data_IF_301550069223
#
_entry.id   IF_301550069223
#
_cell.length_a   1.000
_cell.length_b   1.000
_cell.length_c   1.000
_cell.angle_alpha   90.00
_cell.angle_beta   90.00
_cell.angle_gamma   90.00
#
_symmetry.space_group_name_H-M   'P 1'
#
loop_
_entity.id
_entity.type
_entity.pdbx_description
1 polymer ?
#
# COMPACT_ATOMS: atom_id res chain seq x y z
N UNK A 1 9.40 -7.84 33.65
CA UNK A 1 10.14 -7.48 33.43
C UNK A 1 8.79 -7.78 31.55
N UNK A 2 8.37 -7.29 31.15
CA UNK A 2 7.49 -7.46 30.13
C UNK A 2 8.66 -8.34 28.87
N UNK A 3 7.66 -9.46 28.39
CA UNK A 3 8.57 -10.77 28.05
C UNK A 3 8.77 -10.17 26.37
N UNK A 4 10.28 -9.65 26.23
CA UNK A 4 11.14 -9.21 25.55
C UNK A 4 10.80 -9.75 24.16
N UNK A 5 9.77 -9.82 22.81
CA UNK A 5 9.74 -10.82 21.93
C UNK A 5 10.66 -9.86 20.79
N UNK A 6 11.05 -11.07 19.51
CA UNK A 6 11.24 -10.67 18.54
C UNK A 6 10.58 -10.67 17.30
N UNK A 7 9.82 -9.79 16.14
CA UNK A 7 8.93 -10.02 15.46
C UNK A 7 9.69 -9.56 14.22
N UNK A 8 9.51 -10.73 13.28
CA UNK A 8 9.93 -10.62 11.92
C UNK A 8 9.24 -9.86 11.01
N UNK A 9 8.68 -9.14 10.07
CA UNK A 9 8.54 -8.81 9.15
C UNK A 9 9.19 -9.01 7.59
N UNK A 10 7.79 -9.36 6.60
CA UNK A 10 8.36 -10.10 5.46
C UNK A 10 7.43 -9.09 4.49
N UNK A 11 8.05 -8.43 3.50
CA UNK A 11 7.98 -7.31 2.23
C UNK A 11 8.62 -7.70 0.88
N UNK A 12 8.23 -7.08 -0.16
CA UNK A 12 8.37 -6.83 -1.43
C UNK A 12 9.37 -5.80 -1.00
N UNK A 13 10.01 -5.30 -1.62
CA UNK A 13 10.92 -3.72 -1.47
C UNK A 13 10.07 -2.65 -2.41
N UNK A 14 8.81 -2.46 -2.27
CA UNK A 14 8.34 -1.54 -2.17
C UNK A 14 7.51 -0.07 -0.92
N UNK A 15 7.52 0.90 -1.19
CA UNK A 15 7.26 1.60 -0.01
C UNK A 15 5.44 1.54 0.18
N UNK A 16 4.99 1.09 -0.87
CA UNK A 16 3.99 1.03 -0.69
C UNK A 16 3.28 -0.79 0.11
N UNK A 17 4.04 -1.43 0.21
CA UNK A 17 4.06 -2.79 0.72
C UNK A 17 5.09 -2.64 1.78
N UNK A 18 5.91 -2.13 2.31
CA UNK A 18 6.46 -2.11 3.34
C UNK A 18 5.99 -1.11 4.62
N UNK A 19 4.94 0.25 4.15
CA UNK A 19 4.54 1.28 5.27
C UNK A 19 3.92 0.81 6.55
N UNK A 20 2.97 0.01 6.06
CA UNK A 20 2.35 -0.94 7.13
C UNK A 20 2.91 -1.52 8.13
N UNK A 21 4.07 -2.57 7.75
CA UNK A 21 4.82 -3.20 8.45
C UNK A 21 5.68 -2.41 9.26
N UNK A 22 6.30 -1.47 8.62
CA UNK A 22 7.23 -0.19 9.27
C UNK A 22 6.35 0.34 10.40
N UNK A 23 5.53 0.90 10.40
CA UNK A 23 4.35 1.74 11.50
C UNK A 23 4.19 0.54 12.57
N UNK A 24 3.66 -0.82 12.49
CA UNK A 24 3.71 -1.84 13.17
C UNK A 24 5.13 -2.07 14.36
N UNK A 25 6.28 -2.36 13.27
CA UNK A 25 7.45 -2.37 13.53
C UNK A 25 7.80 -1.59 14.65
N UNK A 26 7.90 -0.41 14.31
CA UNK A 26 8.36 0.91 14.93
C UNK A 26 7.10 1.22 16.31
N UNK A 27 6.04 0.60 16.44
CA UNK A 27 5.21 0.71 18.06
C UNK A 27 5.76 -0.42 18.25
N UNK A 28 6.03 -1.71 17.89
CA UNK A 28 7.06 -3.03 18.26
C UNK A 28 7.99 -2.09 19.25
N UNK A 29 9.05 -1.44 18.14
CA UNK A 29 10.03 -1.24 18.76
C UNK A 29 10.16 -0.26 19.81
N UNK A 30 9.07 0.49 19.94
CA UNK A 30 9.08 1.94 21.11
C UNK A 30 8.23 1.33 22.34
N UNK A 31 7.82 -0.08 22.34
CA UNK A 31 7.50 -0.87 23.44
C UNK A 31 8.65 -2.09 24.42
N UNK A 32 9.97 -1.74 23.35
CA UNK A 32 11.10 -2.33 23.93
C UNK A 32 11.43 -4.08 22.69
N UNK A 33 10.51 -4.24 22.28
CA UNK A 33 10.53 -5.52 21.23
C UNK A 33 11.06 -5.56 20.73
N UNK A 34 12.16 -6.81 20.00
CA UNK A 34 13.27 -6.39 18.90
C UNK A 34 12.37 -6.37 17.70
N UNK A 35 12.68 -6.41 16.39
CA UNK A 35 12.11 -6.30 15.00
C UNK A 35 13.24 -6.31 14.25
N UNK A 36 12.82 -7.11 13.12
CA UNK A 36 13.72 -7.63 12.02
C UNK A 36 12.53 -7.42 10.82
N UNK A 37 13.22 -7.13 9.42
CA UNK A 37 13.09 -7.23 8.44
C UNK A 37 13.57 -7.99 7.04
N UNK A 38 12.94 -8.84 6.49
CA UNK A 38 13.37 -9.95 5.13
C UNK A 38 12.50 -9.24 4.14
N UNK A 39 13.72 -8.65 3.43
CA UNK A 39 12.92 -7.42 2.24
C UNK A 39 13.88 -8.58 0.89
N UNK A 40 12.94 -8.62 -0.33
CA UNK A 40 13.61 -8.80 -1.46
C UNK A 40 14.26 -8.20 -1.57
N UNK A 41 15.78 -8.15 -1.82
CA UNK A 41 16.64 -7.18 -2.71
C UNK A 41 17.10 -7.34 -3.60
N UNK A 42 17.22 -6.53 -4.99
CA UNK A 42 17.86 -6.72 -5.87
C UNK A 42 19.27 -5.73 -6.19
N UNK A 43 20.60 -6.10 -5.87
CA UNK A 43 21.83 -5.58 -5.92
C UNK A 43 21.79 -5.15 -7.60
N UNK A 44 21.19 -3.86 -8.11
CA UNK A 44 21.36 -3.56 -9.12
C UNK A 44 22.55 -2.66 -9.17
N UNK A 45 23.51 -2.92 -10.20
CA UNK A 45 24.66 -1.73 -10.49
C UNK A 45 24.11 -0.28 -10.77
N UNK A 46 25.28 0.61 -10.79
CA UNK A 46 24.19 1.87 -11.32
C UNK A 46 22.69 2.57 -11.00
N UNK A 47 22.67 2.32 -9.93
CA UNK A 47 21.35 2.82 -9.06
C UNK A 47 21.01 4.37 -10.07
N UNK A 48 22.25 5.14 -10.38
CA UNK A 48 21.44 6.28 -10.88
C UNK A 48 20.89 6.13 -12.14
N UNK A 49 21.40 5.06 -13.09
CA UNK A 49 20.83 5.11 -14.49
C UNK A 49 18.87 4.13 -14.16
N UNK A 50 18.35 3.40 -13.05
CA UNK A 50 17.47 3.21 -12.95
C UNK A 50 16.53 4.09 -12.68
N UNK A 51 15.14 3.72 -13.00
CA UNK A 51 13.98 4.35 -12.27
C UNK A 51 13.60 4.88 -11.13
N UNK A 52 13.46 5.95 -10.94
CA UNK A 52 12.81 6.40 -9.27
C UNK A 52 12.22 5.15 -8.49
N UNK A 53 11.55 4.17 -8.76
CA UNK A 53 11.03 2.82 -7.95
C UNK A 53 11.74 2.16 -7.89
N UNK A 54 13.01 1.50 -8.98
CA UNK A 54 14.17 0.98 -8.71
C UNK A 54 14.75 1.72 -7.81
N UNK A 55 15.36 2.91 -8.04
CA UNK A 55 16.15 3.41 -6.89
C UNK A 55 15.50 3.42 -5.07
N UNK A 56 14.30 3.58 -5.31
CA UNK A 56 13.66 3.90 -4.27
C UNK A 56 13.73 2.62 -3.29
N UNK A 57 13.45 1.57 -4.36
CA UNK A 57 13.46 -0.44 -3.80
C UNK A 57 14.83 -0.65 -2.88
N UNK A 58 16.39 -0.25 -3.94
CA UNK A 58 17.43 -0.48 -3.45
C UNK A 58 17.95 0.30 -2.23
N UNK A 59 16.90 1.47 -1.79
CA UNK A 59 17.88 2.62 -0.39
C UNK A 59 16.76 2.17 0.64
N UNK A 60 15.90 0.89 0.32
CA UNK A 60 14.93 0.99 1.58
C UNK A 60 15.83 -0.33 2.74
N UNK A 61 16.78 -1.06 2.10
CA UNK A 61 17.21 -1.98 3.87
C UNK A 61 17.39 -1.07 4.43
N UNK A 62 18.34 0.10 3.91
CA UNK A 62 19.05 1.53 4.46
C UNK A 62 17.99 2.09 5.41
N UNK A 63 17.25 2.30 4.87
CA UNK A 63 16.28 3.03 5.83
C UNK A 63 15.47 2.32 6.78
N UNK A 64 15.20 1.06 6.62
CA UNK A 64 14.56 0.40 7.87
C UNK A 64 15.59 0.03 8.48
N UNK A 65 17.02 -0.24 8.25
CA UNK A 65 18.12 -0.12 9.38
C UNK A 65 18.01 1.20 10.30
N UNK A 66 18.21 2.13 9.34
CA UNK A 66 18.24 3.41 10.11
C UNK A 66 17.12 3.59 10.80
N UNK A 67 16.17 2.96 11.12
CA UNK A 67 14.79 3.06 11.90
C UNK A 67 14.96 2.22 13.09
N UNK A 68 16.26 1.38 13.23
CA UNK A 68 16.34 0.36 14.07
C UNK A 68 16.08 -0.97 14.16
N UNK A 69 16.03 -1.09 13.03
CA UNK A 69 15.68 -2.58 12.99
C UNK A 69 16.62 -3.52 12.04
N UNK A 70 16.68 -4.74 12.39
CA UNK A 70 18.10 -5.88 11.75
C UNK A 70 17.06 -5.81 10.16
N UNK A 71 17.86 -6.14 8.89
CA UNK A 71 17.28 -5.99 8.18
C UNK A 71 18.17 -7.51 7.20
N UNK A 72 17.19 -8.15 6.78
CA UNK A 72 17.59 -9.43 5.87
C UNK A 72 17.24 -9.33 4.63
N UNK A 73 18.43 -9.25 3.94
CA UNK A 73 17.91 -9.42 2.11
C UNK A 73 18.23 -10.54 1.64
N UNK A 74 16.71 -11.01 1.39
CA UNK A 74 15.98 -11.84 0.55
C UNK A 74 16.87 -11.69 -0.99
N UNK A 75 16.97 -13.04 -1.19
CA UNK A 75 17.63 -13.12 -2.87
C UNK A 75 16.77 -12.57 -3.84
N UNK A 76 16.62 -11.93 -4.84
CA UNK A 76 15.50 -12.07 -6.14
C UNK A 76 16.54 -12.84 -6.55
N UNK A 77 15.43 -13.41 -7.61
CA UNK A 77 14.94 -14.30 -9.20
C UNK A 77 15.53 -13.14 -10.08
N UNK A 78 16.03 -13.68 -11.12
CA UNK A 78 16.24 -13.06 -11.73
C UNK A 78 14.68 -12.55 -12.77
N UNK A 79 13.88 -13.55 -13.23
CA UNK A 79 12.48 -13.95 -13.24
C UNK A 79 11.63 -12.48 -12.53
N UNK A 80 12.33 -12.50 -11.47
CA UNK A 80 12.00 -10.84 -10.36
C UNK A 80 12.26 -10.17 -11.32
N UNK A 81 13.36 -9.65 -11.77
CA UNK A 81 14.04 -8.54 -12.61
C UNK A 81 13.15 -8.42 -13.78
N UNK A 82 12.97 -9.40 -14.61
CA UNK A 82 12.18 -9.55 -16.25
C UNK A 82 10.74 -8.59 -15.62
N UNK A 83 10.05 -9.60 -14.37
CA UNK A 83 8.64 -9.11 -14.06
C UNK A 83 8.82 -7.28 -13.65
N UNK A 84 9.44 -7.72 -12.77
CA UNK A 84 9.57 -5.85 -11.97
C UNK A 84 9.93 -4.61 -13.26
N UNK A 85 10.64 -5.06 -14.37
CA UNK A 85 10.63 -4.15 -15.74
C UNK A 85 9.52 -3.60 -16.52
N UNK A 86 8.66 -4.54 -16.72
CA UNK A 86 7.17 -4.69 -17.37
C UNK A 86 5.92 -4.31 -16.73
N UNK A 87 6.12 -4.43 -15.27
CA UNK A 87 5.22 -3.74 -14.52
C UNK A 87 4.79 -2.38 -14.48
N UNK A 88 5.71 -1.15 -15.05
CA UNK A 88 5.21 -0.12 -15.15
C UNK A 88 4.65 0.45 -16.79
N UNK A 89 4.60 -0.57 -17.57
CA UNK A 89 4.17 -0.36 -18.63
C UNK A 89 2.11 -0.93 -18.62
N UNK A 90 1.62 -1.90 -17.71
CA UNK A 90 0.55 -2.81 -17.81
C UNK A 90 0.16 -1.81 -16.93
N UNK A 91 -1.17 -2.18 -17.15
CA UNK A 91 -2.50 -1.40 -16.43
C UNK A 91 -4.14 -2.41 -15.90
N UNK A 92 -4.42 -2.09 -15.02
CA UNK A 92 -5.33 -3.41 -14.26
C UNK A 92 -5.12 -4.24 -14.37
N UNK A 93 -5.86 -5.34 -15.07
CA UNK A 93 -6.10 -6.66 -14.41
C UNK A 93 -4.27 -7.34 -14.80
N UNK A 94 -3.97 -6.45 -16.00
CA UNK A 94 -2.93 -7.21 -16.95
C UNK A 94 -1.77 -6.44 -15.76
N UNK A 95 -1.51 -5.45 -15.06
CA UNK A 95 -0.78 -4.74 -14.04
C UNK A 95 -0.34 -6.19 -13.26
N UNK A 96 -1.88 -6.16 -12.20
CA UNK A 96 -1.79 -7.44 -11.21
C UNK A 96 -1.42 -8.75 -12.08
N UNK A 97 -1.84 -9.29 -12.91
CA UNK A 97 -1.26 -10.73 -13.56
C UNK A 97 0.41 -10.43 -13.54
N UNK A 98 1.28 -9.46 -13.72
CA UNK A 98 2.37 -9.51 -13.76
C UNK A 98 3.23 -9.32 -12.17
N UNK A 99 2.32 -8.69 -11.39
CA UNK A 99 2.86 -8.37 -9.76
C UNK A 99 2.81 -9.64 -9.42
N UNK A 100 1.69 -10.56 -9.52
CA UNK A 100 1.24 -11.79 -8.71
C UNK A 100 2.68 -12.87 -9.62
N UNK A 101 3.01 -12.62 -10.73
CA UNK A 101 3.93 -13.59 -11.29
C UNK A 101 5.65 -13.32 -10.26
N UNK A 102 5.48 -11.56 -10.43
CA UNK A 102 6.75 -11.22 -9.80
C UNK A 102 6.52 -11.71 -8.10
N UNK A 103 5.69 -11.63 -7.04
CA UNK A 103 5.37 -11.74 -6.10
C UNK A 103 5.79 -13.02 -5.95
N UNK A 104 5.61 -14.27 -6.46
CA UNK A 104 5.93 -15.72 -6.72
C UNK A 104 6.93 -16.31 -7.29
N UNK A 105 7.85 -15.02 -7.72
CA UNK A 105 9.35 -15.45 -7.86
C UNK A 105 10.03 -15.81 -6.97
N UNK A 106 11.33 -16.63 -6.70
CA UNK A 106 11.93 -17.27 -6.04
C UNK A 106 11.47 -17.96 -4.75
N UNK A 107 10.55 -18.24 -4.30
CA UNK A 107 9.35 -18.94 -3.10
C UNK A 107 10.49 -19.52 -2.37
N UNK A 108 11.09 -20.60 -2.87
CA UNK A 108 11.66 -21.40 -2.46
C UNK A 108 12.90 -21.23 -1.04
N UNK A 109 13.35 -20.18 -2.22
CA UNK A 109 15.13 -20.03 -1.37
C UNK A 109 14.56 -18.63 -0.53
N UNK A 110 13.70 -17.78 -0.42
CA UNK A 110 13.24 -16.82 0.23
C UNK A 110 12.91 -17.59 1.22
N UNK A 111 11.72 -18.38 1.09
CA UNK A 111 11.50 -19.80 2.40
C UNK A 111 12.25 -19.91 3.33
N UNK A 112 12.94 -20.62 3.02
CA UNK A 112 14.41 -21.45 3.28
C UNK A 112 14.96 -20.45 4.35
N UNK A 113 15.65 -18.71 3.73
CA UNK A 113 16.04 -18.07 4.76
C UNK A 113 15.63 -16.87 5.45
N UNK A 114 13.99 -17.11 5.20
CA UNK A 114 12.96 -16.55 6.08
C UNK A 114 12.94 -17.85 7.40
N UNK A 115 12.78 -19.08 7.07
CA UNK A 115 12.64 -20.05 8.28
C UNK A 115 14.39 -20.33 8.74
N UNK A 116 15.47 -20.23 8.50
CA UNK A 116 16.70 -20.15 9.02
C UNK A 116 16.70 -18.75 10.06
N UNK A 117 16.34 -17.71 9.40
CA UNK A 117 16.36 -16.00 10.27
C UNK A 117 15.62 -16.55 11.82
N UNK A 118 14.14 -17.02 11.21
CA UNK A 118 13.37 -17.03 12.32
C UNK A 118 13.81 -18.42 13.34
N UNK A 119 15.18 -19.39 13.15
CA UNK A 119 15.53 -20.16 14.03
C UNK A 119 16.43 -19.56 14.80
N UNK A 120 17.30 -18.61 13.84
CA UNK A 120 18.26 -18.30 14.59
C UNK A 120 18.55 -17.04 15.23
N UNK A 121 17.17 -16.35 15.16
CA UNK A 121 16.63 -15.13 16.46
C UNK A 121 15.81 -15.55 17.32
N UNK A 122 14.98 -16.70 16.80
CA UNK A 122 13.88 -17.32 17.65
C UNK A 122 12.96 -16.16 18.08
N UNK A 123 12.54 -15.70 16.64
CA UNK A 123 11.10 -14.87 15.79
C UNK A 123 10.09 -15.54 16.29
N UNK A 124 9.21 -14.69 17.26
CA UNK A 124 7.57 -15.15 17.98
C UNK A 124 6.60 -14.86 17.00
N UNK A 125 6.67 -14.60 15.94
CA UNK A 125 5.57 -14.64 14.89
C UNK A 125 6.65 -14.03 13.52
N UNK A 126 6.56 -14.52 11.97
CA UNK A 126 6.12 -13.87 10.99
C UNK A 126 5.27 -13.02 10.69
N UNK A 127 5.07 -11.45 10.44
CA UNK A 127 4.39 -10.67 9.81
C UNK A 127 4.63 -10.42 8.82
N UNK A 128 4.02 -11.20 7.86
CA UNK A 128 4.13 -11.07 6.37
C UNK A 128 2.92 -9.98 6.15
N UNK A 129 3.48 -9.87 4.81
CA UNK A 129 2.76 -8.88 3.66
C UNK A 129 2.11 -10.09 2.56
N UNK A 130 0.42 -10.23 2.47
CA UNK A 130 -0.29 -11.12 1.73
C UNK A 130 0.29 -11.75 0.79
N UNK A 131 0.52 -10.34 0.06
CA UNK A 131 1.47 -10.69 -1.32
C UNK A 131 2.22 -11.56 -1.51
N UNK A 132 2.78 -11.61 -0.37
CA UNK A 132 4.89 -12.49 -0.41
C UNK A 132 4.66 -13.50 0.12
N UNK A 133 4.23 -14.67 -0.66
CA UNK A 133 3.87 -16.05 0.06
C UNK A 133 5.07 -17.06 0.25
N UNK A 134 6.70 -16.63 0.13
CA UNK A 134 7.27 -16.81 0.72
C UNK A 134 7.64 -16.58 2.46
N UNK A 135 7.08 -15.25 2.67
CA UNK A 135 6.72 -15.51 4.34
C UNK A 135 5.89 -16.70 4.86
N UNK A 136 4.80 -16.71 4.83
CA UNK A 136 3.91 -18.01 5.15
C UNK A 136 4.70 -19.33 4.49
N UNK A 137 5.40 -19.58 4.24
CA UNK A 137 5.76 -20.79 3.82
C UNK A 137 7.33 -20.54 4.54
N UNK A 138 8.04 -19.77 4.59
CA UNK A 138 9.10 -19.62 5.67
C UNK A 138 8.58 -19.72 7.08
N UNK A 139 7.77 -19.37 7.38
CA UNK A 139 7.31 -19.14 8.90
C UNK A 139 6.45 -20.57 9.76
N UNK A 140 5.86 -21.45 8.03
CA UNK A 140 5.47 -22.77 8.26
C UNK A 140 6.88 -23.68 8.16
N UNK A 141 7.73 -23.69 7.79
CA UNK A 141 9.19 -24.21 7.54
C UNK A 141 9.57 -23.95 8.96
N UNK A 142 9.90 -23.29 9.79
CA UNK A 142 10.05 -22.94 11.13
C UNK A 142 8.86 -22.99 12.22
N UNK A 143 7.97 -23.39 11.78
CA UNK A 143 6.95 -23.70 12.90
C UNK A 143 6.79 -22.59 13.84
N UNK A 144 6.71 -21.17 12.82
CA UNK A 144 6.50 -19.81 13.84
C UNK A 144 4.87 -19.79 13.42
N UNK A 145 4.75 -19.07 14.52
CA UNK A 145 2.85 -18.39 13.87
C UNK A 145 3.09 -17.40 13.38
N UNK A 146 1.98 -17.56 11.94
CA UNK A 146 2.04 -16.35 10.95
C UNK A 146 1.25 -15.59 11.02
N UNK A 147 1.36 -13.98 10.75
CA UNK A 147 0.22 -13.22 10.94
C UNK A 147 0.56 -12.68 9.44
N UNK A 148 -0.70 -12.57 8.67
CA UNK A 148 -1.22 -12.10 7.54
C UNK A 148 -1.51 -10.77 7.15
N UNK A 149 -0.83 -9.97 6.73
CA UNK A 149 -1.17 -7.90 7.07
C UNK A 149 -1.49 -7.75 5.46
N UNK A 150 -3.16 -7.51 5.33
CA UNK A 150 -3.52 -6.94 4.05
C UNK A 150 -3.52 -5.32 3.99
N UNK A 151 -2.68 -4.61 3.48
CA UNK A 151 -2.31 -3.68 3.75
C UNK A 151 -2.70 -2.44 2.70
N UNK A 152 -3.75 -3.08 1.42
CA UNK A 152 -4.19 -2.62 0.09
C UNK A 152 -5.41 -2.61 0.43
N UNK A 153 -5.96 -2.36 -0.81
CA UNK A 153 -7.54 -2.84 -0.97
C UNK A 153 -7.84 -4.16 -1.45
N UNK A 154 -8.56 -4.27 -0.29
CA UNK A 154 -8.98 -6.09 -0.10
C UNK A 154 -9.41 -6.93 -1.12
N UNK A 155 -8.84 -8.14 -1.58
CA UNK A 155 -9.18 -8.86 -2.82
C UNK A 155 -10.47 -9.54 -2.53
N UNK A 156 -10.57 -9.68 -1.30
CA UNK A 156 -11.79 -10.38 -0.74
C UNK A 156 -13.55 -10.44 -1.68
N UNK A 157 -14.16 -11.20 -1.53
CA UNK A 157 -15.49 -10.68 -2.39
C UNK A 157 -16.18 -9.90 -1.48
N UNK A 158 -17.03 -8.85 -2.05
CA UNK A 158 -17.87 -7.89 -1.10
C UNK A 158 -19.41 -7.73 -2.16
N UNK A 159 -20.52 -7.62 -1.47
CA UNK A 159 -21.52 -7.15 -2.39
C UNK A 159 -21.36 -5.79 -2.80
N UNK A 160 -21.97 -5.97 -4.11
CA UNK A 160 -21.74 -4.50 -5.39
C UNK A 160 -20.66 -3.89 -5.73
N UNK A 161 -19.04 -5.55 -5.36
CA UNK A 161 -18.02 -4.66 -5.63
C UNK A 161 -17.86 -5.31 -7.34
N UNK A 162 -17.25 -4.38 -8.32
CA UNK A 162 -16.48 -5.26 -9.16
C UNK A 162 -15.39 -6.38 -8.78
N UNK A 163 -15.01 -7.10 -9.79
CA UNK A 163 -14.27 -8.26 -9.92
C UNK A 163 -12.65 -7.37 -9.62
N UNK A 164 -12.04 -7.87 -8.91
CA UNK A 164 -10.45 -7.35 -8.33
C UNK A 164 -9.73 -6.95 -9.58
N UNK A 165 -9.63 -5.81 -9.32
CA UNK A 165 -8.70 -5.62 -9.94
C UNK A 165 -9.42 -4.71 -11.68
N UNK A 166 -10.45 -4.78 -11.32
CA UNK A 166 -11.42 -3.98 -12.30
C UNK A 166 -12.44 -2.82 -12.03
N UNK A 167 -12.78 -1.97 -12.70
CA UNK A 167 -13.61 -0.92 -11.96
C UNK A 167 -15.45 -0.81 -12.85
N UNK A 168 -15.55 -1.91 -13.37
CA UNK A 168 -16.90 -2.33 -13.75
C UNK A 168 -17.67 -2.11 -12.71
N UNK A 169 -18.99 -0.75 -13.65
CA UNK A 169 -19.95 -0.57 -12.36
C UNK A 169 -20.78 -1.99 -12.05
N UNK A 170 -21.66 -1.35 -11.22
CA UNK A 170 -22.60 -2.33 -10.96
C UNK A 170 -23.24 -2.93 -12.00
N UNK A 171 -24.03 -2.06 -13.04
CA UNK A 171 -24.51 -2.38 -13.46
C UNK A 171 -24.55 -3.09 -14.70
N UNK A 172 -23.29 -3.53 -15.03
CA UNK A 172 -22.81 -4.17 -15.75
C UNK A 172 -22.74 -5.80 -15.39
N UNK A 173 -22.93 -5.89 -14.11
CA UNK A 173 -23.05 -7.16 -13.38
C UNK A 173 -23.95 -8.71 -14.84
N UNK A 174 -22.82 -8.98 -14.33
CA UNK A 174 -23.48 -10.67 -15.58
C UNK A 174 -23.41 -10.34 -16.78
N UNK A 175 -23.06 -9.30 -17.18
CA UNK A 175 -22.19 -8.80 -18.74
C UNK A 175 -21.34 -9.35 -18.99
N UNK A 176 -20.93 -9.21 -20.46
CA UNK A 176 -20.27 -9.88 -20.73
C UNK A 176 -18.73 -9.88 -20.29
N UNK A 177 -18.56 -8.54 -20.31
CA UNK A 177 -16.83 -7.63 -19.73
C UNK A 177 -16.94 -8.02 -17.95
N UNK A 178 -18.11 -8.57 -17.89
CA UNK A 178 -18.03 -8.54 -15.94
C UNK A 178 -17.47 -10.54 -16.03
N UNK A 179 -18.01 -11.01 -16.46
CA UNK A 179 -18.02 -12.72 -17.23
C UNK A 179 -16.35 -12.88 -17.63
N UNK A 180 -16.28 -11.91 -18.61
CA UNK A 180 -14.75 -12.17 -18.65
C UNK A 180 -13.63 -11.87 -17.91
N UNK A 181 -13.75 -10.50 -16.82
CA UNK A 181 -13.16 -9.95 -15.49
C UNK A 181 -13.20 -11.27 -14.75
N UNK A 182 -14.09 -12.01 -14.37
CA UNK A 182 -14.17 -12.77 -13.85
C UNK A 182 -13.28 -14.11 -13.91
N UNK A 183 -14.12 -14.73 -15.36
CA UNK A 183 -12.77 -15.26 -15.84
C UNK A 183 -11.41 -15.06 -15.76
N UNK A 184 -10.98 -14.48 -15.66
CA UNK A 184 -9.47 -13.50 -15.66
C UNK A 184 -8.70 -13.65 -14.98
N UNK A 185 -9.86 -13.65 -13.50
CA UNK A 185 -9.45 -13.20 -11.93
C UNK A 185 -9.19 -15.10 -11.84
N UNK A 186 -9.92 -15.72 -11.97
CA UNK A 186 -10.06 -16.82 -11.92
C UNK A 186 -8.91 -17.94 -12.21
N UNK A 187 -8.63 -17.48 -13.39
CA UNK A 187 -7.36 -18.24 -13.94
C UNK A 187 -5.78 -17.60 -13.39
N UNK A 188 -6.13 -16.37 -13.21
CA UNK A 188 -4.76 -15.46 -12.15
C UNK A 188 -4.64 -16.15 -10.85
N UNK A 189 -5.74 -16.53 -10.02
CA UNK A 189 -5.84 -17.12 -8.76
C UNK A 189 -5.32 -18.43 -8.51
N UNK A 190 -5.94 -19.54 -9.85
CA UNK A 190 -5.12 -20.91 -10.26
C UNK A 190 -4.02 -20.43 -10.25
N UNK A 191 -3.07 -19.45 -11.29
CA UNK A 191 -1.95 -19.48 -11.54
C UNK A 191 -1.15 -19.33 -10.26
N UNK A 192 -1.41 -18.26 -9.87
CA UNK A 192 -0.96 -17.79 -8.27
C UNK A 192 -0.48 -19.19 -7.33
N UNK A 193 -1.69 -19.87 -7.06
CA UNK A 193 -1.99 -21.18 -6.33
C UNK A 193 -0.79 -22.37 -6.70
N UNK A 194 -0.80 -22.77 -8.13
CA UNK A 194 -0.41 -23.09 -8.74
C UNK A 194 1.17 -23.07 -8.75
N UNK A 195 1.66 -21.53 -8.64
CA UNK A 195 3.27 -21.57 -8.59
C UNK A 195 3.39 -22.07 -6.64
N UNK A 196 2.21 -20.87 -6.23
CA UNK A 196 3.19 -21.93 -4.45
C UNK A 196 3.35 -22.99 -4.13
N UNK A 197 2.00 -24.08 -4.86
CA UNK A 197 2.21 -25.34 -4.22
C UNK A 197 3.12 -25.96 -5.13
N UNK A 198 3.96 -25.78 -6.00
CA UNK A 198 4.84 -26.12 -6.66
C UNK A 198 5.99 -25.67 -5.84
N UNK A 199 5.97 -24.71 -5.12
CA UNK A 199 7.64 -24.15 -4.66
C UNK A 199 7.27 -24.40 -2.79
N UNK A 200 5.63 -25.04 -2.53
CA UNK A 200 5.44 -25.69 -1.44
C UNK A 200 6.05 -27.31 -0.89
N UNK A 201 6.00 -27.65 -2.29
CA UNK A 201 5.62 -29.39 -1.86
C UNK A 201 7.39 -29.47 -2.32
N UNK A 202 8.35 -28.49 -2.84
CA UNK A 202 9.85 -28.64 -2.82
C UNK A 202 10.21 -28.65 -1.37
N UNK A 203 9.35 -28.04 -0.40
CA UNK A 203 9.52 -27.43 0.70
C UNK A 203 9.31 -28.57 1.73
N UNK A 204 8.62 -29.40 1.38
CA UNK A 204 7.62 -30.74 2.20
C UNK A 204 6.21 -30.13 2.70
N UNK A 205 5.87 -28.92 2.10
CA UNK A 205 4.92 -28.24 3.11
C UNK A 205 3.20 -28.45 1.60
N UNK A 206 2.18 -28.76 2.72
CA UNK A 206 0.59 -29.25 1.98
C UNK A 206 0.49 -27.55 2.04
N UNK A 207 -0.32 -26.80 1.19
CA UNK A 207 -1.29 -26.14 1.04
C UNK A 207 -2.93 -26.01 1.92
N UNK A 208 -3.47 -25.15 2.57
CA UNK A 208 -4.16 -25.43 2.97
C UNK A 208 -6.00 -25.30 1.94
N UNK A 209 -5.56 -25.55 0.55
CA UNK A 209 -6.74 -25.81 -0.62
C UNK A 209 -6.40 -24.80 -1.76
N UNK A 210 -7.52 -24.11 -2.58
CA UNK A 210 -7.55 -23.07 -3.52
C UNK A 210 -7.87 -21.50 -2.98
N UNK A 211 -7.48 -20.83 -3.79
CA UNK A 211 -8.40 -19.72 -3.84
C UNK A 211 -7.07 -18.38 -2.73
N UNK A 212 -6.19 -18.86 -2.56
CA UNK A 212 -5.09 -18.42 -1.52
C UNK A 212 -5.30 -16.58 -1.36
N UNK A 213 -5.37 -15.80 -2.79
CA UNK A 213 -5.80 -14.64 -2.62
C UNK A 213 -7.14 -14.36 -2.47
N UNK A 214 -7.81 -14.73 -2.56
CA UNK A 214 -9.41 -14.29 -2.52
C UNK A 214 -10.07 -14.54 -0.79
N UNK A 215 -9.06 -15.05 -0.26
CA UNK A 215 -9.43 -15.51 1.25
C UNK A 215 -8.72 -15.48 2.37
N UNK A 216 -8.36 -15.19 3.88
CA UNK A 216 -7.71 -14.97 5.02
C UNK A 216 -7.15 -15.85 4.79
N UNK A 217 -5.30 -16.17 4.37
CA UNK A 217 -4.38 -17.06 4.47
C UNK A 217 -3.77 -17.70 5.58
N UNK A 218 -3.56 -16.82 6.72
CA UNK A 218 -3.31 -17.05 8.04
C UNK A 218 -4.47 -17.76 8.70
N UNK A 219 -3.75 -18.76 9.94
CA UNK A 219 -5.25 -19.49 10.32
C UNK A 219 -4.13 -18.86 12.20
N UNK A 220 -3.11 -17.95 11.95
CA UNK A 220 -3.28 -17.85 13.43
C UNK A 220 -3.24 -16.50 13.44
N UNK A 221 -3.55 -15.22 12.73
CA UNK A 221 -4.12 -14.22 12.28
C UNK A 221 -3.88 -13.27 11.31
N UNK A 222 -4.66 -12.93 10.98
CA UNK A 222 -5.38 -11.81 9.58
C UNK A 222 -5.84 -10.54 10.13
N UNK A 223 -4.35 -9.48 9.87
CA UNK A 223 -4.66 -8.21 10.18
C UNK A 223 -4.97 -7.27 8.98
N UNK A 224 -6.10 -6.43 8.26
CA UNK A 224 -6.46 -5.90 7.84
C UNK A 224 -6.10 -4.24 8.08
N UNK A 225 -5.59 -3.96 7.70
CA UNK A 225 -5.35 -2.66 7.56
C UNK A 225 -6.16 -1.41 7.11
N UNK A 226 -7.53 -1.66 7.27
CA UNK A 226 -8.79 -1.01 7.19
C UNK A 226 -10.05 -1.53 7.73
N UNK A 227 -10.78 -0.43 7.92
CA UNK A 227 -11.88 -0.58 9.18
C UNK A 227 -13.44 -0.93 8.01
N UNK A 228 -14.48 -1.56 8.75
CA UNK A 228 -15.67 -1.51 7.98
C UNK A 228 -16.25 -0.67 7.49
N UNK A 229 -15.73 0.68 8.04
CA UNK A 229 -16.37 1.82 6.96
C UNK A 229 -15.55 2.31 5.76
N UNK A 230 -14.44 1.21 5.29
CA UNK A 230 -13.89 1.50 4.16
C UNK A 230 -14.40 -0.05 3.28
N UNK A 231 -14.64 -0.73 3.29
CA UNK A 231 -15.20 -2.19 3.04
C UNK A 231 -16.84 -2.62 3.39
N UNK A 232 -17.44 -1.60 3.06
CA UNK A 232 -19.18 -1.75 2.91
C UNK A 232 -19.24 -3.08 1.55
N UNK A 233 -20.15 -3.58 2.57
CA UNK A 233 -20.45 -4.83 1.86
C UNK A 233 -19.48 -6.21 1.68
N UNK A 234 -18.29 -6.08 2.59
CA UNK A 234 -17.06 -6.79 2.69
C UNK A 234 -17.92 -8.43 3.32
N UNK A 235 -18.57 -9.86 2.56
CA UNK A 235 -18.63 -10.63 3.11
C UNK A 235 -17.74 -11.29 4.78
N UNK A 236 -18.38 -12.14 5.64
CA UNK A 236 -17.94 -12.43 6.33
C UNK A 236 -16.60 -13.36 6.04
N UNK A 237 -15.88 -13.58 7.05
CA UNK A 237 -14.42 -13.99 6.43
C UNK A 237 -14.30 -14.77 7.32
N UNK A 238 -13.92 -16.14 7.69
CA UNK A 238 -13.20 -16.79 7.85
C UNK A 238 -11.84 -16.96 8.61
N UNK A 239 -11.27 -17.70 9.65
CA UNK A 239 -10.30 -17.36 10.79
C UNK A 239 -10.38 -16.35 11.36
N UNK A 240 -8.93 -16.31 12.38
CA UNK A 240 -8.71 -14.79 12.59
C UNK A 240 -8.74 -13.86 12.36
N UNK A 241 -9.53 -12.81 12.11
CA UNK A 241 -9.72 -11.38 11.85
C UNK A 241 -9.54 -10.32 12.23
N UNK A 242 -8.68 -9.55 12.27
CA UNK A 242 -8.89 -7.78 13.01
C UNK A 242 -8.24 -6.94 11.94
N UNK A 243 -9.48 -6.00 11.89
CA UNK A 243 -9.58 -4.61 11.11
C UNK A 243 -8.65 -4.17 12.17
N UNK A 244 -7.63 -2.93 12.16
CA UNK A 244 -7.05 -2.40 12.81
C UNK A 244 -7.47 -0.74 12.46
N UNK A 245 -8.05 -0.82 11.42
CA UNK A 245 -7.79 0.70 10.72
C UNK A 245 -6.57 1.19 10.18
N UNK A 246 -6.09 2.07 9.45
CA UNK A 246 -5.24 2.20 8.67
C UNK A 246 -3.82 2.41 9.37
N UNK A 247 -2.66 1.37 8.54
CA UNK A 247 -1.35 1.29 9.74
C UNK A 247 -0.63 2.12 9.36
N UNK A 248 -0.80 3.78 9.54
CA UNK A 248 0.07 4.49 9.13
C UNK A 248 1.72 5.13 10.29
N UNK A 249 2.85 5.44 9.61
CA UNK A 249 3.78 5.74 10.62
C UNK A 249 3.31 7.35 11.00
N UNK A 250 3.95 7.13 11.76
CA UNK A 250 3.96 8.46 12.90
C UNK A 250 4.86 9.42 12.31
N UNK A 251 4.79 10.33 11.65
CA UNK A 251 5.71 11.04 10.46
C UNK A 251 6.65 11.37 11.37
N UNK A 252 7.83 11.20 10.58
CA UNK A 252 9.82 11.34 10.71
C UNK A 252 9.54 12.56 11.32
N UNK A 253 10.70 12.87 12.09
CA UNK A 253 11.03 13.99 12.40
C UNK A 253 10.95 14.77 11.04
N UNK A 254 10.62 16.07 10.70
CA UNK A 254 11.00 16.86 9.65
C UNK A 254 12.48 17.27 9.63
N UNK A 255 13.15 17.40 8.73
CA UNK A 255 14.82 17.54 8.10
C UNK A 255 14.18 19.01 7.77
N UNK A 256 15.33 20.29 7.88
CA UNK A 256 15.22 21.29 7.73
C UNK A 256 14.44 21.76 6.21
N UNK A 257 14.95 20.54 5.46
CA UNK A 257 14.33 21.03 3.98
C UNK A 257 12.60 20.94 4.29
N UNK A 258 11.68 19.83 5.02
CA UNK A 258 10.62 19.14 4.91
C UNK A 258 10.19 20.56 5.78
N UNK A 259 11.24 21.02 6.72
CA UNK A 259 9.76 21.90 7.79
C UNK A 259 9.95 23.62 6.84
N UNK A 260 11.33 24.07 5.84
CA UNK A 260 10.85 25.00 4.86
C UNK A 260 9.95 24.85 4.11
N UNK A 261 9.32 23.79 3.53
CA UNK A 261 8.48 23.90 3.08
C UNK A 261 6.76 23.86 3.51
N UNK A 262 6.79 22.88 5.17
CA UNK A 262 5.64 23.89 5.54
C UNK A 262 5.40 25.22 6.40
N UNK A 263 6.52 26.20 6.29
CA UNK A 263 6.94 27.43 6.99
C UNK A 263 6.30 27.92 5.43
N UNK A 264 6.56 27.79 4.38
CA UNK A 264 6.52 28.51 3.58
C UNK A 264 4.70 28.74 2.79
N UNK A 265 4.31 27.65 3.61
CA UNK A 265 2.63 27.92 3.16
C UNK A 265 1.78 28.63 4.20
N UNK A 266 1.09 29.30 2.93
CA UNK A 266 0.00 30.22 3.66
C UNK A 266 -0.83 30.15 4.04
N UNK A 267 -1.28 31.18 5.29
CA UNK A 267 -2.64 30.44 6.58
C UNK A 267 -3.94 30.98 5.86
N UNK A 268 -3.90 31.76 5.13
CA UNK A 268 -4.87 32.33 4.54
C UNK A 268 -5.72 32.26 3.24
N UNK A 269 -5.17 30.92 2.51
CA UNK A 269 -5.62 30.42 1.70
C UNK A 269 -5.67 28.97 1.43
N UNK A 270 -6.62 28.55 0.72
CA UNK A 270 -7.26 27.20 0.15
C UNK A 270 -5.94 26.32 -0.41
N UNK A 271 -5.19 25.56 0.69
CA UNK A 271 -4.36 24.64 -0.16
C UNK A 271 -5.16 23.39 -1.06
N UNK A 272 -4.13 23.04 -1.97
CA UNK A 272 -4.17 21.72 -2.75
C UNK A 272 -2.72 20.86 -3.25
N UNK A 273 -2.65 20.06 -2.41
CA UNK A 273 -2.11 19.07 -2.43
C UNK A 273 -1.92 18.13 -3.77
N UNK A 274 -0.72 18.12 -4.70
CA UNK A 274 -0.74 17.48 -5.89
C UNK A 274 0.47 16.55 -5.92
N UNK A 275 -0.15 14.73 -6.18
CA UNK A 275 0.74 14.27 -6.01
C UNK A 275 0.13 12.73 -6.99
N UNK A 276 0.56 12.66 -8.09
CA UNK A 276 0.90 11.07 -8.92
C UNK A 276 1.71 9.43 -8.08
N UNK A 277 1.81 9.91 -6.45
CA UNK A 277 2.77 8.96 -5.91
C UNK A 277 4.44 8.60 -6.58
N UNK A 278 5.21 7.57 -6.49
CA UNK A 278 6.41 7.36 -7.17
C UNK A 278 6.25 6.70 -8.63
N UNK A 279 5.63 5.68 -8.48
CA UNK A 279 5.42 4.92 -10.04
C UNK A 279 4.82 6.04 -11.02
N UNK A 280 3.81 6.22 -10.87
CA UNK A 280 3.19 7.13 -12.29
C UNK A 280 3.51 9.09 -12.44
N UNK A 281 4.26 9.08 -11.64
CA UNK A 281 5.24 10.85 -11.58
C UNK A 281 5.53 10.90 -12.88
N UNK A 282 6.02 10.26 -13.70
CA UNK A 282 6.56 10.85 -14.97
C UNK A 282 5.84 10.89 -15.91
N UNK A 283 4.36 11.90 -15.52
CA UNK A 283 3.48 12.45 -16.51
C UNK A 283 3.49 13.55 -16.36
N UNK A 284 4.35 14.04 -17.22
CA UNK A 284 4.49 15.93 -16.99
C UNK A 284 3.40 16.70 -17.94
N UNK A 285 2.27 16.26 -18.80
CA UNK A 285 1.15 16.54 -19.63
C UNK A 285 0.04 16.36 -18.23
N UNK A 286 0.06 15.19 -17.56
CA UNK A 286 -1.03 15.14 -16.65
C UNK A 286 -0.90 16.13 -15.37
N UNK A 287 0.36 16.55 -14.91
CA UNK A 287 0.50 17.18 -13.78
C UNK A 287 0.35 18.98 -13.97
N UNK A 288 0.69 19.12 -15.72
CA UNK A 288 0.38 20.57 -15.85
C UNK A 288 -1.13 20.88 -15.94
N UNK A 289 -2.06 19.73 -16.55
CA UNK A 289 -3.45 19.89 -16.24
C UNK A 289 -4.01 19.93 -15.08
N UNK A 290 -3.19 19.06 -14.24
CA UNK A 290 -4.03 19.16 -12.72
C UNK A 290 -3.89 20.84 -11.41
N UNK A 291 -2.64 20.71 -12.01
CA UNK A 291 -1.56 22.57 -11.27
C UNK A 291 -2.62 23.37 -12.07
N UNK A 292 -2.88 23.23 -13.56
CA UNK A 292 -3.90 24.28 -14.17
C UNK A 292 -4.95 24.69 -13.57
N UNK A 293 -5.43 23.12 -13.02
CA UNK A 293 -7.36 23.24 -13.17
C UNK A 293 -7.24 23.72 -11.70
N UNK A 294 -5.70 22.88 -10.57
CA UNK A 294 -6.21 23.73 -9.14
C UNK A 294 -6.20 25.20 -8.82
N UNK A 295 -5.14 25.77 -9.93
CA UNK A 295 -4.71 26.65 -9.58
C UNK A 295 -5.91 28.10 -10.09
N UNK A 296 -6.56 27.31 -11.04
CA UNK A 296 -7.80 28.35 -11.66
C UNK A 296 -9.03 28.18 -10.71
N UNK A 297 -9.19 26.70 -9.62
CA UNK A 297 -10.30 27.04 -8.73
C UNK A 297 -9.38 27.92 -7.16
N UNK A 298 -8.45 29.02 -7.44
CA UNK A 298 -7.86 29.75 -6.43
C UNK A 298 -7.44 29.39 -5.41
N UNK A 299 -6.88 28.15 -5.91
CA UNK A 299 -6.04 27.11 -4.38
C UNK A 299 -4.63 27.80 -4.70
N UNK A 300 -3.83 27.64 -3.52
CA UNK A 300 -2.71 27.68 -3.71
C UNK A 300 -2.12 26.10 -3.62
N UNK A 301 -1.27 26.25 -4.43
CA UNK A 301 -0.80 24.39 -5.03
C UNK A 301 0.14 23.83 -4.57
N UNK A 302 0.63 22.86 -4.14
CA UNK A 302 2.21 22.32 -3.74
C UNK A 302 2.30 20.92 -4.60
N UNK A 303 2.75 20.61 -5.32
CA UNK A 303 2.90 19.48 -5.76
C UNK A 303 4.47 19.15 -5.50
N UNK A 304 4.20 17.46 -5.32
CA UNK A 304 5.32 16.60 -4.87
C UNK A 304 5.33 16.30 -6.90
N UNK A 305 6.45 16.50 -7.39
CA UNK A 305 6.74 16.36 -8.79
C UNK A 305 7.35 15.06 -9.13
N UNK A 306 8.35 14.73 -7.98
CA UNK A 306 9.24 13.22 -8.82
C UNK A 306 10.17 13.33 -9.96
N UNK A 307 9.73 12.17 -10.89
CA UNK A 307 10.18 12.49 -11.81
C UNK A 307 10.26 13.34 -13.09
N UNK A 308 8.63 14.29 -12.59
CA UNK A 308 8.65 15.56 -13.85
C UNK A 308 8.95 16.61 -13.24
N UNK A 309 9.90 16.50 -11.38
CA UNK A 309 10.14 17.77 -11.31
C UNK A 309 11.07 18.73 -12.41
N UNK A 310 11.71 18.49 -12.99
CA UNK A 310 12.70 19.10 -13.78
C UNK A 310 11.46 20.01 -14.70
N UNK A 311 10.77 19.11 -15.69
CA UNK A 311 9.87 19.61 -16.60
C UNK A 311 8.91 20.20 -16.14
N UNK A 312 8.61 20.39 -14.74
CA UNK A 312 7.24 21.55 -14.10
C UNK A 312 8.01 22.03 -13.38
N UNK A 313 9.59 22.28 -13.14
CA UNK A 313 9.72 23.73 -11.98
C UNK A 313 9.67 25.19 -12.72
N UNK A 314 9.43 25.27 -13.81
CA UNK A 314 8.81 26.36 -14.87
C UNK A 314 7.90 26.97 -14.73
N UNK A 315 7.18 26.30 -13.75
CA UNK A 315 5.91 26.11 -13.33
C UNK A 315 5.50 27.07 -12.28
N UNK A 316 6.59 27.06 -11.15
CA UNK A 316 6.57 27.53 -9.87
C UNK A 316 6.74 28.52 -10.02
N UNK A 317 5.71 29.30 -8.82
CA UNK A 317 5.28 30.88 -8.40
C UNK A 317 4.79 31.13 -7.33
N UNK A 318 4.34 32.60 -6.93
CA UNK A 318 4.01 32.82 -5.70
C UNK A 318 2.71 32.09 -4.98
N UNK A 319 1.70 31.39 -5.82
CA UNK A 319 0.41 30.17 -5.88
C UNK A 319 0.92 28.82 -6.29
N UNK A 320 2.23 28.22 -6.54
CA UNK A 320 2.28 27.09 -7.11
C UNK A 320 3.92 26.73 -6.68
N UNK A 321 3.79 25.73 -5.71
CA UNK A 321 5.13 25.67 -5.26
C UNK A 321 5.49 24.37 -5.72
N UNK A 322 6.46 23.84 -6.65
CA UNK A 322 7.05 22.72 -7.13
C UNK A 322 8.47 22.34 -6.68
N UNK A 323 7.91 21.14 -5.53
CA UNK A 323 9.28 20.49 -5.26
C UNK A 323 9.62 18.46 -5.77
N UNK A 324 10.24 18.14 -5.97
CA UNK A 324 10.96 16.85 -6.35
C UNK A 324 10.02 16.26 -5.01
N UNK A 325 9.85 16.05 -3.82
CA UNK A 325 9.33 15.24 -2.49
C UNK A 325 9.26 17.18 -1.63
N UNK A 326 7.81 16.03 -0.92
CA UNK A 326 7.61 16.59 -0.06
C UNK A 326 7.52 15.56 1.34
N UNK A 327 7.13 16.29 2.73
CA UNK A 327 7.05 15.63 3.54
C UNK A 327 5.17 15.33 3.76
N UNK A 328 4.96 14.50 2.84
CA UNK A 328 3.51 13.82 2.93
C UNK A 328 2.85 14.22 4.19
N UNK A 329 2.98 13.14 5.51
CA UNK A 329 1.88 13.49 6.30
C UNK A 329 2.35 14.15 7.21
N UNK A 330 2.80 15.34 7.25
CA UNK A 330 3.31 16.30 8.07
C UNK A 330 2.23 17.76 6.98
N UNK A 331 2.93 17.65 5.88
CA UNK A 331 2.11 18.46 4.56
C UNK A 331 0.39 18.18 4.69
N UNK A 332 -0.23 16.87 4.97
CA UNK A 332 -1.96 16.79 4.97
C UNK A 332 -2.54 17.30 6.22
N UNK A 333 -2.06 17.63 7.16
CA UNK A 333 -2.28 18.25 8.51
C UNK A 333 -2.29 19.65 7.95
N UNK A 334 -2.06 20.11 6.86
CA UNK A 334 -1.88 21.58 6.39
C UNK A 334 -2.80 22.05 5.17
N UNK A 335 -3.19 21.50 4.34
CA UNK A 335 -3.54 21.44 3.51
C UNK A 335 -5.39 20.74 3.07
N UNK A 336 -6.05 21.18 2.08
CA UNK A 336 -7.64 21.38 2.44
C UNK A 336 -8.23 20.41 1.46
N UNK A 337 -7.58 20.24 0.30
CA UNK A 337 -7.66 19.33 -0.64
C UNK A 337 -6.47 18.49 -1.26
N UNK A 338 -6.72 16.81 -2.00
CA UNK A 338 -5.29 16.32 -2.14
C UNK A 338 -6.12 16.05 -3.62
N UNK A 339 -5.13 16.48 -4.93
CA UNK A 339 -5.17 15.27 -6.05
C UNK A 339 -4.16 14.49 -6.16
N UNK A 340 -4.23 12.84 -6.45
CA UNK A 340 -3.81 11.90 -6.62
C UNK A 340 -4.29 10.74 -7.21
N UNK A 341 -3.22 10.35 -7.66
CA UNK A 341 -3.65 8.68 -8.60
C UNK A 341 -4.08 7.87 -7.38
N UNK A 342 -4.59 7.84 -6.50
CA UNK A 342 -5.25 6.89 -5.81
C UNK A 342 -4.66 5.76 -5.53
N UNK A 343 -3.09 5.75 -5.03
CA UNK A 343 -2.56 4.61 -4.41
C UNK A 343 -2.50 4.48 -2.83
N UNK A 344 -2.23 3.29 -2.41
CA UNK A 344 -3.90 3.27 -1.16
C UNK A 344 -2.92 3.63 0.08
N UNK A 345 -1.31 4.08 -0.03
CA UNK A 345 -0.85 4.44 1.14
C UNK A 345 -1.75 5.96 1.41
N UNK A 346 -1.14 6.77 0.14
CA UNK A 346 -1.46 8.45 0.14
C UNK A 346 -3.02 8.68 0.65
N UNK A 347 -3.92 7.41 -0.05
CA UNK A 347 -5.24 7.36 -0.15
C UNK A 347 -5.65 7.15 1.52
N UNK A 348 -5.29 6.03 2.23
CA UNK A 348 -5.51 6.11 3.93
C UNK A 348 -5.03 7.48 4.63
N UNK A 349 -4.27 7.71 4.21
CA UNK A 349 -3.12 9.03 4.79
C UNK A 349 -4.17 10.22 4.74
N UNK A 350 -4.88 10.09 3.45
CA UNK A 350 -5.70 11.29 3.26
C UNK A 350 -6.69 11.55 4.48
N UNK A 351 -7.39 10.26 4.06
CA UNK A 351 -8.44 9.59 4.68
C UNK A 351 -8.55 9.85 6.15
N UNK A 352 -7.31 9.22 7.09
CA UNK A 352 -6.51 9.51 8.03
C UNK A 352 -6.71 11.02 8.87
N UNK A 353 -6.41 11.90 7.58
CA UNK A 353 -6.18 13.32 8.52
C UNK A 353 -7.48 14.12 7.93
N UNK A 354 -8.46 13.26 7.70
CA UNK A 354 -9.98 14.16 7.03
C UNK A 354 -9.82 14.51 5.73
N UNK A 355 -9.35 14.58 4.83
CA UNK A 355 -8.91 15.26 3.46
C UNK A 355 -9.83 14.46 2.46
N UNK A 356 -10.60 15.59 1.72
CA UNK A 356 -11.27 15.26 0.70
C UNK A 356 -10.33 15.04 -1.05
N UNK A 357 -10.74 14.34 -1.59
CA UNK A 357 -9.62 13.82 -2.60
C UNK A 357 -10.63 14.16 -3.77
N UNK A 358 -9.94 14.11 -5.19
CA UNK A 358 -9.90 13.95 -6.45
C UNK A 358 -8.80 12.86 -6.57
N UNK A 359 -9.42 11.91 -7.40
CA UNK A 359 -8.70 10.64 -7.32
C UNK A 359 -8.41 10.33 -8.88
N UNK A 360 -6.91 10.28 -9.39
CA UNK A 360 -7.14 9.76 -11.33
C UNK A 360 -6.20 8.53 -11.46
N UNK A 361 -6.84 7.25 -11.28
CA UNK A 361 -6.66 6.37 -10.92
C UNK A 361 -5.77 5.97 -12.53
N UNK A 362 -4.89 5.25 -12.74
CA UNK A 362 -3.83 4.55 -13.86
C UNK A 362 -4.09 2.62 -13.72
N UNK A 363 -3.97 2.60 -13.01
CA UNK A 363 -4.09 0.94 -12.57
C UNK A 363 -3.83 0.15 -11.15
N UNK A 364 -3.83 -1.22 -11.13
CA UNK A 364 -3.51 -1.64 -9.93
C UNK A 364 -4.81 -1.23 -9.04
N UNK A 365 -4.35 -1.61 -7.49
CA UNK A 365 -5.40 -0.97 -6.48
C UNK A 365 -6.14 0.38 -6.60
N UNK A 366 -5.26 1.48 -7.03
CA UNK A 366 -5.95 3.11 -7.49
C UNK A 366 -7.23 3.08 -7.75
N UNK A 367 -7.85 1.97 -9.06
CA UNK A 367 -8.89 1.60 -9.33
C UNK A 367 -10.09 1.69 -8.05
N UNK A 368 -10.12 0.30 -7.36
CA UNK A 368 -10.74 0.26 -6.03
C UNK A 368 -10.99 1.15 -5.08
N UNK A 369 -10.07 2.27 -4.58
CA UNK A 369 -9.28 2.98 -3.76
C UNK A 369 -10.55 4.19 -4.61
N UNK A 370 -10.33 4.76 -5.74
CA UNK A 370 -10.88 5.32 -6.47
C UNK A 370 -12.24 5.47 -6.15
N UNK A 371 -13.21 4.33 -6.44
CA UNK A 371 -14.52 3.96 -6.86
C UNK A 371 -15.07 3.93 -5.03
N UNK A 372 -14.01 3.77 -4.06
CA UNK A 372 -14.01 3.94 -2.77
C UNK A 372 -14.22 5.25 -1.96
N UNK A 373 -13.62 5.90 -2.69
CA UNK A 373 -13.26 7.23 -2.40
C UNK A 373 -14.61 7.93 -2.73
N UNK A 374 -15.00 7.81 -4.03
CA UNK A 374 -16.11 8.41 -4.71
C UNK A 374 -17.87 8.15 -4.06
N UNK A 375 -17.41 6.45 -3.80
CA UNK A 375 -18.57 5.83 -2.67
C UNK A 375 -18.93 6.37 -1.39
N UNK A 376 -17.73 6.70 -0.74
CA UNK A 376 -17.90 7.31 0.68
C UNK A 376 -18.33 8.99 0.35
N UNK A 377 -18.35 9.52 -0.09
CA UNK A 377 -18.49 10.94 -1.26
C UNK A 377 -17.46 11.76 -0.36
N UNK A 378 -16.10 11.43 -0.04
CA UNK A 378 -15.34 12.12 0.49
C UNK A 378 -14.27 12.16 -0.69
N UNK A 379 -14.59 12.15 -1.68
CA UNK A 379 -13.75 12.85 -3.22
C UNK A 379 -14.46 12.64 -4.38
N UNK A 380 -14.07 12.43 -5.25
CA UNK A 380 -14.56 12.30 -6.94
C UNK A 380 -13.21 11.56 -7.46
N UNK A 381 -13.47 11.02 -8.72
CA UNK A 381 -12.97 10.28 -9.41
C UNK A 381 -12.73 10.84 -10.87
N UNK A 382 -12.07 11.20 -11.36
CA UNK A 382 -11.59 11.31 -12.75
C UNK A 382 -10.86 10.16 -13.38
N UNK A 383 -11.33 10.28 -14.97
CA UNK A 383 -10.65 9.42 -15.62
C UNK A 383 -9.02 10.77 -16.31
N UNK A 384 -7.69 9.83 -16.56
CA UNK A 384 -6.85 10.89 -17.18
C UNK A 384 -6.58 11.06 -18.62
N UNK A 385 -7.86 10.34 -19.09
CA UNK A 385 -8.51 10.64 -20.48
C UNK A 385 -9.36 11.86 -20.91
N UNK A 386 -9.88 11.95 -19.39
CA UNK A 386 -11.05 13.26 -19.61
C UNK A 386 -10.32 14.54 -19.08
N UNK A 387 -8.90 14.74 -18.41
CA UNK A 387 -8.70 15.70 -18.44
C UNK A 387 -8.39 16.85 -18.77
N UNK A 388 -9.13 18.10 -18.33
CA UNK A 388 -9.01 19.13 -19.11
C UNK A 388 -8.91 20.46 -17.53
N UNK A 389 -8.50 21.28 -17.86
CA UNK A 389 -8.34 22.73 -16.89
C UNK A 389 -9.62 22.53 -16.55
N UNK A 390 -10.32 22.73 -16.98
CA UNK A 390 -11.94 23.22 -16.09
C UNK A 390 -12.65 22.19 -15.64
N UNK A 391 -12.04 20.63 -16.49
CA UNK A 391 -12.86 20.11 -15.31
C UNK A 391 -11.78 19.34 -14.11
N UNK A 392 -10.66 19.98 -14.11
CA UNK A 392 -10.25 19.41 -12.37
C UNK A 392 -10.60 20.82 -11.53
N UNK A 393 -10.54 21.98 -12.32
CA UNK A 393 -11.15 23.20 -11.52
C UNK A 393 -12.50 22.63 -10.87
N UNK A 394 -13.25 22.16 -11.25
CA UNK A 394 -15.10 22.09 -11.11
C UNK A 394 -14.43 20.75 -9.72
N UNK A 395 -13.86 19.73 -10.14
CA UNK A 395 -13.49 18.72 -9.05
C UNK A 395 -13.01 18.97 -7.88
N UNK A 396 -11.92 20.35 -7.84
CA UNK A 396 -11.15 20.51 -6.73
C UNK A 396 -12.68 21.48 -5.94
N UNK A 397 -13.02 22.87 -6.76
CA UNK A 397 -13.92 23.13 -6.36
C UNK A 397 -15.38 22.49 -5.77
N UNK A 398 -15.75 21.13 -5.83
CA UNK A 398 -16.51 20.54 -5.23
C UNK A 398 -15.90 19.90 -4.13
N UNK A 399 -14.31 19.93 -3.95
CA UNK A 399 -13.84 19.34 -2.61
C UNK A 399 -14.10 20.50 -1.52
N UNK A 400 -14.31 21.61 -1.74
CA UNK A 400 -14.42 22.56 -0.89
C UNK A 400 -16.38 22.75 0.01
N UNK A 401 -17.51 21.28 -0.71
CA UNK A 401 -18.59 21.44 -0.27
C UNK A 401 -18.27 20.99 1.36
N UNK A 402 -19.43 21.41 2.20
CA UNK A 402 -19.73 21.25 3.56
C UNK A 402 -19.90 19.82 3.65
N UNK A 403 -20.71 19.06 2.88
CA UNK A 403 -20.89 18.01 3.20
C UNK A 403 -19.64 17.09 2.91
N UNK A 404 -18.68 17.23 1.90
CA UNK A 404 -17.68 16.27 1.88
C UNK A 404 -16.85 16.25 2.92
N UNK A 405 -16.72 18.12 3.67
CA UNK A 405 -15.23 17.88 4.04
C UNK A 405 -16.16 17.25 5.11
N UNK A 406 -17.41 17.58 5.93
CA UNK A 406 -17.79 16.90 7.52
C UNK A 406 -17.60 15.46 7.26
N UNK A 407 -18.25 14.58 6.07
CA UNK A 407 -17.82 13.38 6.40
C UNK A 407 -15.83 13.09 5.80
N UNK A 408 -15.50 14.09 5.43
CA UNK A 408 -14.00 13.31 5.60
C UNK A 408 -13.90 13.45 6.93
N UNK A 409 -13.97 14.84 7.76
CA UNK A 409 -13.35 14.62 9.17
C UNK A 409 -14.26 13.68 10.09
N UNK A 410 -15.43 13.18 9.54
CA UNK A 410 -15.85 11.85 10.09
C UNK A 410 -15.45 10.89 10.42
N UNK A 411 -15.47 10.45 8.78
CA UNK A 411 -14.61 9.29 8.55
C UNK A 411 -13.27 9.59 9.10
N UNK A 412 -12.81 10.43 9.48
CA UNK A 412 -10.92 10.23 9.69
C UNK A 412 -11.02 9.85 11.41
N UNK A 413 -12.10 10.73 12.12
CA UNK A 413 -12.67 10.37 13.41
C UNK A 413 -12.86 8.79 14.17
N UNK A 414 -13.61 8.17 13.06
CA UNK A 414 -13.91 6.57 12.93
C UNK A 414 -12.76 5.81 12.89
N UNK A 415 -11.84 6.07 11.95
CA UNK A 415 -10.48 5.38 11.99
C UNK A 415 -9.55 5.57 12.91
N UNK A 416 -9.59 6.49 13.22
CA UNK A 416 -8.70 7.25 14.16
C UNK A 416 -9.22 5.63 15.71
N UNK A 417 -10.36 5.42 16.02
CA UNK A 417 -10.85 4.56 17.06
C UNK A 417 -10.18 3.22 16.77
N UNK A 418 -10.07 2.71 15.65
CA UNK A 418 -9.25 1.32 15.38
C UNK A 418 -8.22 1.29 15.96
N UNK A 419 -6.76 2.07 16.20
CA UNK A 419 -6.16 2.58 16.72
C UNK A 419 -4.45 1.60 15.73
N UNK A 420 -4.72 1.50 14.72
CA UNK A 420 -4.15 1.61 13.62
C UNK A 420 -2.80 0.27 13.55
N UNK A 421 -1.62 1.03 13.74
CA UNK A 421 -0.11 0.13 13.56
C UNK A 421 -0.06 -0.21 15.19
N UNK A 422 -1.03 0.42 16.36
CA UNK A 422 -0.96 0.41 18.00
C UNK A 422 -1.73 -0.90 18.28
N UNK A 423 -3.24 -1.01 17.41
CA UNK A 423 -4.00 -2.47 17.96
C UNK A 423 -2.96 -3.38 16.89
N UNK A 424 -2.76 -3.75 15.79
CA UNK A 424 -2.17 -4.16 15.16
C UNK A 424 -1.04 -4.99 15.92
N UNK A 425 0.30 -3.72 16.48
CA UNK A 425 1.19 -4.30 17.66
C UNK A 425 0.35 -5.57 18.90
N UNK A 426 -0.93 -4.61 19.34
CA UNK A 426 -1.83 -5.17 20.28
C UNK A 426 -1.77 -6.54 19.85
N UNK A 427 -2.26 -7.02 18.68
CA UNK A 427 -2.92 -8.51 18.10
C UNK A 427 -1.42 -9.17 17.84
N UNK A 428 -0.71 -8.66 17.35
CA UNK A 428 0.58 -9.40 17.37
C UNK A 428 1.28 -10.46 18.71
N UNK A 429 1.16 -9.15 19.70
CA UNK A 429 1.84 -9.68 21.19
C UNK A 429 0.61 -10.48 21.61
N UNK A 430 -0.59 -10.62 21.57
CA UNK A 430 -1.61 -11.38 21.89
C UNK A 430 -1.43 -13.00 21.70
N UNK A 431 -0.62 -13.28 20.55
CA UNK A 431 0.05 -15.09 19.76
C UNK A 431 0.34 -15.38 21.06
N UNK A 432 -0.03 -16.59 21.03
CA UNK A 432 0.89 -17.62 21.81
C UNK A 432 2.24 -17.72 21.52
N UNK A 433 3.37 -17.41 22.29
CA UNK A 433 5.11 -17.54 22.04
C UNK A 433 5.34 -18.64 21.27
N UNK A 434 4.60 -20.05 20.85
CA UNK A 434 4.70 -21.18 19.87
C UNK A 434 3.65 -21.83 19.70
N UNK A 435 3.52 -22.21 18.27
CA UNK A 435 2.68 -23.54 18.56
C UNK A 435 2.41 -24.97 18.68
N UNK A 436 2.01 -24.74 19.93
CA UNK A 436 1.56 -25.95 20.58
C UNK A 436 0.93 -27.22 19.52
N UNK A 437 1.99 -27.84 18.79
CA UNK A 437 1.24 -29.52 18.12
C UNK A 437 -0.07 -29.26 17.41
N UNK A 438 -0.20 -28.81 16.44
CA UNK A 438 -1.12 -29.27 15.12
C UNK A 438 -0.47 -29.05 13.50
N UNK A 439 -0.77 -29.59 12.86
CA UNK A 439 -0.52 -29.40 11.52
C UNK A 439 -0.38 -27.53 10.91
N UNK A 440 0.74 -27.75 10.23
CA UNK A 440 1.28 -26.72 9.75
C UNK A 440 -0.27 -25.80 8.79
N UNK A 441 -1.20 -26.28 9.04
CA UNK A 441 -2.91 -25.83 8.09
C UNK A 441 -3.66 -26.82 8.87
#
# INVERSE_FOLDING_TARGET
>A
MKDRRHILFAAHPTVGHTSALRAIGAELRARGHATSFAIVHARVPFASIWPEPVRAASNLPAAIAAEGAEVLELAASTASLWHAARLPRATGQAELEIALALFTSGLEAQARQIAEHVRRTGAAAVVGDYLMPAAFLGASLAECPFVALYHSALPFPAEGASPFGTVLPESARGGDAWREAEARLARMCAAFDARIARDARKLGLELPGDGLLLRPISRDLNLLATAPELEPGLLPLDGKVVMTGPCLAKGAALDDAGRAVLDALPRDRRIVYVSLGTVFNGQPAVFRSLIAGAAAAGAHVVVSAGASFDALAVLHSPSVHIHRRVPQVPLLGRVDAVVTHGGNNTVQECLAAGRPMVVIPFGGDQLANAHRVERLGVGVRMNAADLSVDAVKSAVESLADACVVARSMDLARALEAYGGARAAADAVLGLPSSRHGSSVW
#
